data_IF_782917829343
#
_entry.id   IF_782917829343
#
_cell.length_a   1.000
_cell.length_b   1.000
_cell.length_c   1.000
_cell.angle_alpha   90.00
_cell.angle_beta   90.00
_cell.angle_gamma   90.00
#
_symmetry.space_group_name_H-M   'P 1'
#
loop_
_entity.id
_entity.type
_entity.pdbx_description
1 polymer ?
#
# COMPACT_ATOMS: atom_id res chain seq x y z
N UNK A 1 -9.01 13.83 -25.04
CA UNK A 1 -10.08 13.17 -24.58
C UNK A 1 -10.26 13.83 -23.24
N UNK A 2 -11.53 14.29 -22.52
CA UNK A 2 -11.04 15.14 -21.10
C UNK A 2 -11.27 13.81 -20.20
N UNK A 3 -10.14 14.03 -18.99
CA UNK A 3 -10.36 13.12 -18.06
C UNK A 3 -11.65 13.46 -17.12
N UNK A 4 -12.03 12.19 -16.65
CA UNK A 4 -13.28 12.41 -15.42
C UNK A 4 -12.10 11.85 -13.86
N UNK A 5 -12.18 13.08 -13.43
CA UNK A 5 -12.02 13.11 -11.79
C UNK A 5 -13.08 12.35 -11.02
N UNK A 6 -12.75 11.23 -10.20
CA UNK A 6 -13.73 10.89 -9.63
C UNK A 6 -12.84 10.57 -7.83
N UNK A 7 -13.89 10.98 -6.66
CA UNK A 7 -13.28 11.21 -5.78
C UNK A 7 -13.89 9.67 -5.21
N UNK A 8 -13.09 9.00 -4.38
CA UNK A 8 -13.83 7.78 -3.94
C UNK A 8 -13.38 7.36 -2.23
N UNK A 9 -13.73 6.48 -1.78
CA UNK A 9 -13.31 6.77 -0.49
C UNK A 9 -13.31 5.20 0.28
N UNK A 10 -12.49 5.03 0.80
CA UNK A 10 -12.08 3.82 1.63
C UNK A 10 -12.06 3.85 2.81
N UNK A 11 -13.73 3.81 3.77
CA UNK A 11 -14.45 4.17 4.55
C UNK A 11 -13.48 2.98 5.89
N UNK A 12 -13.50 3.55 7.02
CA UNK A 12 -13.15 2.11 7.84
C UNK A 12 -14.10 2.73 9.10
N UNK A 13 -14.36 1.39 9.13
CA UNK A 13 -15.12 1.27 10.79
C UNK A 13 -14.70 1.27 11.78
N UNK A 14 -15.07 1.31 13.08
CA UNK A 14 -14.70 1.41 14.43
C UNK A 14 -13.90 -0.02 14.79
N UNK A 15 -14.10 -1.34 14.02
CA UNK A 15 -13.55 -2.09 14.29
C UNK A 15 -12.74 -2.66 13.06
N UNK A 16 -12.41 -1.72 12.23
CA UNK A 16 -10.89 -1.41 11.53
C UNK A 16 -11.51 -2.52 9.73
N UNK A 17 -12.75 -2.70 9.55
CA UNK A 17 -13.44 -3.06 8.56
C UNK A 17 -13.87 -2.13 7.34
N UNK A 18 -13.56 -2.52 6.38
CA UNK A 18 -14.04 -1.32 5.48
C UNK A 18 -15.35 -1.72 4.40
N UNK A 19 -15.90 -0.69 4.23
CA UNK A 19 -17.34 -0.25 3.71
C UNK A 19 -17.14 -0.80 2.20
N UNK A 20 -17.63 -1.12 1.78
CA UNK A 20 -17.85 -1.39 0.22
C UNK A 20 -19.65 -1.70 -0.71
N UNK A 21 -19.33 -1.18 -1.77
CA UNK A 21 -20.92 -1.05 -2.07
C UNK A 21 -20.77 -2.55 -3.53
N UNK A 22 -22.06 -2.58 -3.67
CA UNK A 22 -21.94 -3.65 -4.78
C UNK A 22 -23.09 -2.87 -6.47
N UNK A 23 -22.25 -2.82 -7.22
CA UNK A 23 -22.88 -1.68 -8.23
C UNK A 23 -24.39 -2.27 -8.39
N UNK A 24 -25.21 -1.79 -8.81
CA UNK A 24 -26.42 -2.37 -9.83
C UNK A 24 -26.23 -2.87 -10.69
N UNK A 25 -26.99 -4.05 -11.30
CA UNK A 25 -26.73 -4.69 -12.39
C UNK A 25 -26.66 -4.32 -13.64
N UNK A 26 -27.23 -2.98 -13.83
CA UNK A 26 -28.07 -2.37 -14.80
C UNK A 26 -26.64 -1.80 -14.91
N UNK A 27 -26.10 -0.95 -14.31
CA UNK A 27 -24.57 -0.17 -14.36
C UNK A 27 -23.19 -0.29 -15.62
N UNK A 28 -22.69 0.12 -15.53
CA UNK A 28 -20.97 -0.20 -16.71
C UNK A 28 -20.57 -0.92 -15.57
N UNK A 29 -20.01 -2.13 -15.72
CA UNK A 29 -19.64 -3.48 -14.67
C UNK A 29 -20.24 -3.78 -13.48
N UNK A 30 -21.76 -3.81 -13.66
CA UNK A 30 -23.02 -4.26 -12.99
C UNK A 30 -22.32 -5.53 -11.97
N UNK A 31 -23.02 -5.41 -10.73
CA UNK A 31 -22.21 -6.95 -9.85
C UNK A 31 -20.92 -6.80 -9.45
N UNK A 32 -20.15 -6.20 -9.66
CA UNK A 32 -19.00 -6.00 -8.98
C UNK A 32 -19.42 -5.18 -7.52
N UNK A 33 -18.18 -4.98 -7.07
CA UNK A 33 -18.09 -4.68 -5.81
C UNK A 33 -16.93 -3.28 -6.15
N UNK A 34 -17.40 -2.14 -5.96
CA UNK A 34 -16.46 -0.96 -5.82
C UNK A 34 -16.70 -0.16 -4.13
N UNK A 35 -15.52 1.03 -4.28
CA UNK A 35 -15.44 2.22 -3.33
C UNK A 35 -16.68 3.08 -3.52
N UNK A 36 -17.30 3.63 -2.38
CA UNK A 36 -18.37 4.39 -2.79
C UNK A 36 -17.83 6.34 -3.26
N UNK A 37 -18.32 6.61 -3.95
CA UNK A 37 -18.00 7.74 -4.29
C UNK A 37 -18.37 8.15 -5.68
N UNK A 38 -17.79 9.27 -6.07
CA UNK A 38 -18.63 9.49 -7.93
C UNK A 38 -17.59 11.09 -8.33
N UNK A 39 -18.36 11.83 -8.95
CA UNK A 39 -17.64 12.47 -10.12
C UNK A 39 -17.32 13.96 -9.10
N UNK A 40 -16.01 14.46 -9.48
CA UNK A 40 -15.56 15.84 -8.80
C UNK A 40 -16.36 16.69 -10.15
N UNK A 41 -17.16 17.79 -9.68
CA UNK A 41 -17.72 18.57 -10.49
C UNK A 41 -16.51 20.13 -11.27
N UNK A 42 -16.86 20.82 -12.14
CA UNK A 42 -16.28 21.53 -12.05
C UNK A 42 -16.15 22.53 -10.64
N UNK A 43 -15.01 23.24 -10.50
CA UNK A 43 -15.07 23.70 -9.55
C UNK A 43 -14.78 23.34 -8.09
N UNK A 44 -15.22 22.53 -8.14
CA UNK A 44 -15.16 21.54 -6.54
C UNK A 44 -14.24 20.96 -6.04
N UNK A 45 -13.63 21.11 -5.14
CA UNK A 45 -12.79 20.10 -4.27
C UNK A 45 -13.16 18.93 -4.47
N UNK A 46 -11.50 18.08 -4.40
CA UNK A 46 -11.92 16.52 -3.75
C UNK A 46 -12.25 16.14 -2.50
N UNK A 47 -12.38 16.93 -1.62
CA UNK A 47 -12.80 16.61 -0.57
C UNK A 47 -14.24 17.15 0.08
N UNK A 48 -14.34 18.30 -1.02
CA UNK A 48 -16.01 18.66 -1.45
C UNK A 48 -16.80 17.62 -1.51
N UNK A 49 -16.22 17.40 -3.31
CA UNK A 49 -17.07 16.32 -3.98
C UNK A 49 -17.16 14.78 -2.97
N UNK A 50 -15.87 14.32 -2.16
CA UNK A 50 -16.00 13.37 -1.43
C UNK A 50 -17.16 13.14 -0.12
N UNK A 51 -17.29 14.39 0.24
CA UNK A 51 -18.09 14.48 1.23
C UNK A 51 -19.65 14.90 0.27
N UNK A 52 -19.73 15.62 -0.56
CA UNK A 52 -21.41 15.09 -1.11
C UNK A 52 -21.41 14.07 -1.50
N UNK A 53 -20.34 13.07 -1.96
CA UNK A 53 -21.40 12.18 -2.72
C UNK A 53 -21.51 10.38 -1.78
N UNK A 54 -20.30 10.98 -0.72
CA UNK A 54 -20.56 9.84 0.79
C UNK A 54 -21.83 10.71 1.08
N UNK A 55 -22.28 11.22 1.34
CA UNK A 55 -23.61 12.36 1.96
C UNK A 55 -24.72 11.87 1.16
N UNK A 56 -24.64 11.85 -0.38
CA UNK A 56 -25.83 11.20 -1.19
C UNK A 56 -25.76 9.61 -1.32
N UNK A 57 -24.93 8.92 -1.59
CA UNK A 57 -24.55 8.01 -1.76
C UNK A 57 -24.97 7.01 -0.16
N UNK A 58 -24.83 7.06 0.23
CA UNK A 58 -24.64 6.38 2.08
C UNK A 58 -25.33 6.96 3.73
N UNK A 59 -25.65 8.48 3.12
CA UNK A 59 -26.19 9.06 4.46
C UNK A 59 -25.31 9.48 5.30
N UNK A 60 -23.80 9.33 4.90
CA UNK A 60 -22.93 9.92 5.98
C UNK A 60 -22.15 11.26 5.95
N UNK A 61 -21.57 12.02 7.13
CA UNK A 61 -21.04 13.46 6.74
C UNK A 61 -19.45 12.68 7.48
N UNK A 62 -18.80 12.68 6.42
CA UNK A 62 -17.10 12.98 6.30
C UNK A 62 -16.49 13.78 7.77
N UNK A 63 -15.50 13.54 9.00
CA UNK A 63 -15.29 14.15 9.89
C UNK A 63 -13.99 14.46 10.11
N UNK A 64 -13.33 13.08 9.12
CA UNK A 64 -11.46 13.20 9.24
C UNK A 64 -11.64 12.02 7.70
N UNK A 65 -10.40 12.57 6.76
CA UNK A 65 -10.02 11.78 5.85
C UNK A 65 -8.81 12.30 5.36
N UNK A 66 -8.31 11.80 4.88
CA UNK A 66 -6.54 11.78 4.29
C UNK A 66 -6.92 11.62 2.45
N UNK A 67 -6.22 12.04 1.91
CA UNK A 67 -4.87 10.93 1.06
C UNK A 67 -4.88 9.55 0.77
N UNK A 68 -5.30 8.18 0.12
CA UNK A 68 -5.13 7.11 0.11
C UNK A 68 -4.09 6.91 -1.01
N UNK A 69 -4.55 6.98 -2.49
CA UNK A 69 -3.88 6.57 -3.50
C UNK A 69 -4.80 7.81 -4.71
N UNK A 70 -3.82 8.12 -5.66
CA UNK A 70 -4.16 8.37 -6.97
C UNK A 70 -3.79 7.89 -7.82
N UNK A 71 -5.10 6.78 -9.17
CA UNK A 71 -4.23 5.99 -9.74
C UNK A 71 -5.30 6.95 -11.15
N UNK A 72 -4.56 6.99 -11.92
CA UNK A 72 -4.95 7.01 -13.70
C UNK A 72 -4.80 5.71 -14.41
N UNK A 73 -6.32 5.79 -15.13
CA UNK A 73 -6.56 4.69 -15.79
C UNK A 73 -7.68 4.90 -17.47
N UNK A 74 -6.85 4.63 -18.11
CA UNK A 74 -7.51 5.12 -19.49
C UNK A 74 -8.23 3.73 -20.37
N UNK A 75 -9.62 4.08 -20.45
CA UNK A 75 -10.14 2.74 -21.34
C UNK A 75 -9.94 3.39 -22.36
N UNK A 76 -10.12 2.14 -23.81
CA UNK A 76 -10.60 2.79 -24.70
C UNK A 76 -11.12 3.93 -25.01
N UNK A 77 -12.46 4.34 -24.17
CA UNK A 77 -13.60 5.08 -24.59
C UNK A 77 -13.39 6.18 -23.63
N UNK A 78 -12.44 6.59 -22.04
CA UNK A 78 -12.70 6.79 -21.70
C UNK A 78 -11.28 7.41 -20.83
N UNK A 79 -10.84 8.36 -20.15
CA UNK A 79 -9.81 8.55 -19.45
C UNK A 79 -10.55 9.20 -17.71
N UNK A 80 -9.56 8.27 -16.63
CA UNK A 80 -10.06 9.00 -15.59
C UNK A 80 -8.80 8.38 -14.86
N UNK A 81 -9.37 9.62 -13.64
CA UNK A 81 -8.19 9.87 -12.01
C UNK A 81 -9.35 9.19 -11.20
N UNK A 82 -9.15 8.22 -10.55
CA UNK A 82 -9.78 7.94 -9.30
C UNK A 82 -8.96 8.57 -8.10
N UNK A 83 -8.68 9.46 -7.12
CA UNK A 83 -8.83 10.30 -6.32
C UNK A 83 -9.16 9.54 -4.96
N UNK A 84 -8.33 8.62 -4.47
CA UNK A 84 -9.10 8.05 -3.30
C UNK A 84 -8.83 8.15 -2.05
N UNK A 85 -9.48 8.81 -1.07
CA UNK A 85 -9.29 8.74 0.21
C UNK A 85 -9.64 7.50 1.10
N UNK A 86 -8.91 7.91 2.27
CA UNK A 86 -9.17 7.11 3.21
C UNK A 86 -10.08 7.73 4.65
N UNK A 87 -11.44 7.34 4.80
CA UNK A 87 -12.47 8.25 5.79
C UNK A 87 -12.07 7.46 7.16
N UNK A 88 -11.34 7.89 8.09
CA UNK A 88 -11.20 7.30 9.17
C UNK A 88 -12.59 7.66 10.39
N UNK A 89 -13.01 8.34 9.95
CA UNK A 89 -14.37 8.87 10.98
C UNK A 89 -15.34 10.21 10.19
N UNK A 90 -16.28 9.59 10.30
CA UNK A 90 -17.67 10.38 9.89
C UNK A 90 -19.08 9.96 10.94
N UNK A 91 -19.96 11.09 10.84
CA UNK A 91 -21.23 10.74 11.65
C UNK A 91 -22.48 10.05 10.38
N UNK A 92 -23.68 9.81 11.03
CA UNK A 92 -24.39 8.62 10.47
C UNK A 92 -23.92 7.09 10.34
N UNK A 93 -25.39 6.37 10.54
CA UNK A 93 -25.31 5.20 9.91
C UNK A 93 -25.20 4.75 7.97
N UNK A 94 -24.18 4.42 7.87
CA UNK A 94 -24.53 4.12 6.50
C UNK A 94 -25.15 2.90 6.11
N UNK A 95 -25.80 3.45 4.71
CA UNK A 95 -27.15 2.23 4.43
C UNK A 95 -26.67 3.06 2.92
N UNK A 96 -27.26 2.15 2.01
CA UNK A 96 -27.40 2.56 0.20
C UNK A 96 -28.94 3.56 0.06
N UNK A 97 -28.67 4.38 0.04
CA UNK A 97 -29.62 5.45 -0.17
C UNK A 97 -30.27 4.96 -1.47
N UNK A 98 -29.83 4.23 -2.67
CA UNK A 98 -30.21 3.66 -3.94
C UNK A 98 -30.89 1.86 -3.75
N UNK A 99 -30.59 1.59 -2.60
CA UNK A 99 -31.21 0.47 -2.61
C UNK A 99 -29.72 -0.33 -2.72
N UNK A 100 -28.71 -0.29 -2.75
CA UNK A 100 -27.44 -0.67 -3.44
C UNK A 100 -26.71 -1.40 -1.69
N UNK A 101 -26.83 -3.11 -2.40
CA UNK A 101 -26.03 -3.64 -0.92
C UNK A 101 -24.55 -2.96 -0.14
N UNK A 102 -24.58 -2.99 0.79
CA UNK A 102 -23.31 -2.52 1.42
C UNK A 102 -22.80 -3.62 2.18
N UNK A 103 -21.66 -3.78 2.28
CA UNK A 103 -20.77 -4.76 3.14
C UNK A 103 -19.95 -3.91 3.88
N UNK A 104 -19.31 -4.52 5.28
CA UNK A 104 -18.31 -4.26 5.64
C UNK A 104 -17.24 -5.43 5.78
N UNK A 105 -16.46 -5.37 5.06
CA UNK A 105 -15.60 -6.24 5.10
C UNK A 105 -14.35 -6.15 5.86
N UNK A 106 -13.79 -7.72 6.30
CA UNK A 106 -12.12 -7.64 6.77
C UNK A 106 -10.83 -7.01 5.57
N UNK A 107 -10.00 -6.21 6.40
CA UNK A 107 -9.05 -5.67 5.30
C UNK A 107 -8.13 -7.18 4.85
N UNK A 108 -8.18 -8.50 5.69
CA UNK A 108 -7.72 -9.31 4.82
C UNK A 108 -8.98 -10.05 3.78
N UNK A 109 -10.16 -10.13 3.95
CA UNK A 109 -11.31 -10.58 2.71
C UNK A 109 -11.02 -9.66 1.45
N UNK A 110 -10.65 -8.52 1.82
CA UNK A 110 -11.59 -7.78 0.75
C UNK A 110 -10.76 -7.92 -0.67
N UNK A 111 -9.70 -9.01 -0.44
CA UNK A 111 -8.86 -9.59 -1.87
C UNK A 111 -9.72 -10.31 -2.48
N UNK A 112 -11.03 -11.31 -1.94
CA UNK A 112 -11.63 -12.25 -2.40
C UNK A 112 -12.58 -11.69 -2.86
N UNK A 113 -13.29 -10.16 -3.11
CA UNK A 113 -14.56 -9.66 -3.57
C UNK A 113 -14.15 -9.36 -5.09
N UNK A 114 -14.83 -9.46 -6.05
CA UNK A 114 -14.95 -9.30 -7.05
C UNK A 114 -14.58 -7.50 -7.53
N UNK A 115 -13.74 -6.65 -7.88
CA UNK A 115 -13.61 -5.45 -7.96
C UNK A 115 -13.02 -5.53 -9.64
N UNK A 116 -13.14 -4.00 -10.50
CA UNK A 116 -12.98 -3.61 -11.64
C UNK A 116 -11.05 -3.83 -11.12
N UNK A 117 -10.63 -4.18 -12.54
CA UNK A 117 -9.07 -4.04 -12.45
C UNK A 117 -8.57 -2.64 -12.03
N UNK A 118 -9.18 -1.34 -12.52
CA UNK A 118 -8.84 -0.21 -11.80
C UNK A 118 -8.74 -0.21 -10.37
N UNK A 119 -9.44 -0.81 -9.93
CA UNK A 119 -9.81 -0.92 -8.50
C UNK A 119 -8.10 -1.80 -7.38
N UNK A 120 -8.14 -2.66 -8.08
CA UNK A 120 -6.76 -3.59 -7.60
C UNK A 120 -5.51 -2.63 -6.56
N UNK A 121 -4.78 -1.50 -7.53
CA UNK A 121 -4.36 -0.73 -6.23
C UNK A 121 -5.36 -0.12 -5.27
N UNK A 122 -6.51 -0.12 -5.24
CA UNK A 122 -7.19 0.19 -4.09
C UNK A 122 -7.03 -0.52 -2.74
N UNK A 123 -7.78 -1.75 -3.43
CA UNK A 123 -7.88 -3.15 -2.51
C UNK A 123 -6.62 -3.46 -1.79
N UNK A 124 -4.99 -3.26 -2.40
CA UNK A 124 -3.77 -2.94 -2.22
C UNK A 124 -3.35 -2.06 -1.06
N UNK A 125 -3.77 -0.74 -1.34
CA UNK A 125 -3.93 0.39 -0.30
C UNK A 125 -4.78 0.33 0.84
N UNK A 126 -5.81 -0.61 0.85
CA UNK A 126 -6.87 -0.45 1.84
C UNK A 126 -6.29 -1.37 2.80
N UNK A 127 -5.10 -2.64 2.39
CA UNK A 127 -4.97 -3.22 3.34
C UNK A 127 -3.17 -3.27 4.06
N UNK A 128 -3.09 -2.29 3.14
CA UNK A 128 -1.58 -1.76 3.76
C UNK A 128 -1.55 -0.77 4.80
N UNK A 129 -0.74 -1.05 6.18
CA UNK A 129 -0.44 0.17 6.94
C UNK A 129 0.09 1.36 6.87
N UNK A 130 0.08 2.74 7.82
CA UNK A 130 0.94 3.62 6.97
C UNK A 130 2.37 3.37 7.08
N UNK A 131 3.17 2.37 7.82
CA UNK A 131 4.01 2.33 8.62
C UNK A 131 4.79 0.75 8.04
N UNK A 132 5.68 0.94 7.48
CA UNK A 132 6.77 -0.02 6.98
C UNK A 132 8.27 -0.57 7.85
N UNK A 133 8.10 -1.65 8.78
CA UNK A 133 9.19 -1.89 9.45
C UNK A 133 10.58 -2.09 8.32
N UNK A 134 11.63 -2.04 8.33
CA UNK A 134 12.62 -2.37 8.05
C UNK A 134 13.94 -2.87 9.36
N UNK A 135 13.84 -4.31 9.48
CA UNK A 135 14.80 -4.78 10.45
C UNK A 135 16.16 -4.64 10.21
N UNK A 136 16.95 -3.96 11.46
CA UNK A 136 18.21 -3.79 11.16
C UNK A 136 19.21 -5.11 10.97
N UNK A 137 20.36 -5.19 10.25
CA UNK A 137 21.46 -6.13 10.03
C UNK A 137 22.66 -6.37 11.21
N UNK A 138 22.86 -5.25 12.08
CA UNK A 138 23.78 -5.26 12.78
C UNK A 138 23.18 -6.09 14.05
N UNK A 139 22.91 -6.17 14.49
CA UNK A 139 22.21 -7.70 15.51
C UNK A 139 21.97 -9.19 15.45
N UNK A 140 22.48 -9.74 16.58
CA UNK A 140 22.55 -10.73 16.79
C UNK A 140 20.95 -11.71 17.11
N UNK A 141 20.55 -12.89 16.04
CA UNK A 141 19.71 -13.19 15.90
C UNK A 141 18.74 -13.17 17.40
N UNK A 142 19.02 -13.45 18.28
CA UNK A 142 18.03 -13.14 19.59
C UNK A 142 17.48 -11.54 19.49
N UNK A 143 18.83 -10.66 19.76
CA UNK A 143 18.32 -9.60 19.73
C UNK A 143 17.36 -9.21 18.52
N UNK A 144 17.62 -9.64 17.47
CA UNK A 144 16.78 -9.48 16.71
C UNK A 144 15.17 -9.99 16.11
N UNK A 145 14.65 -10.76 16.69
CA UNK A 145 13.66 -11.71 17.04
C UNK A 145 12.79 -10.82 17.83
N UNK A 146 13.30 -10.62 19.12
CA UNK A 146 13.02 -9.93 20.23
C UNK A 146 12.87 -8.39 19.76
N UNK A 147 13.05 -7.44 19.30
CA UNK A 147 12.67 -6.65 18.17
C UNK A 147 11.49 -6.96 17.28
N UNK A 148 11.81 -7.99 16.88
CA UNK A 148 10.44 -8.49 15.68
C UNK A 148 9.45 -8.28 16.91
N UNK A 149 9.22 -9.23 17.74
CA UNK A 149 8.13 -9.56 18.52
C UNK A 149 7.76 -8.17 19.48
N UNK A 150 8.46 -7.24 19.77
CA UNK A 150 8.54 -6.10 20.41
C UNK A 150 7.90 -5.07 19.46
N UNK A 151 8.14 -4.95 18.28
CA UNK A 151 7.61 -4.06 17.57
C UNK A 151 6.17 -4.65 16.61
N UNK A 152 6.23 -5.93 16.93
CA UNK A 152 4.86 -6.42 16.54
C UNK A 152 3.89 -6.50 17.59
N UNK A 153 4.01 -6.35 18.89
CA UNK A 153 3.55 -6.36 19.76
C UNK A 153 2.97 -5.23 19.90
N UNK A 154 3.69 -3.72 19.81
CA UNK A 154 3.23 -2.74 19.71
C UNK A 154 2.66 -2.22 18.11
N UNK A 155 2.11 -2.85 17.70
CA UNK A 155 1.43 -3.08 16.66
C UNK A 155 1.71 -2.79 15.12
N UNK A 156 3.06 -2.78 15.38
CA UNK A 156 3.68 -2.84 13.35
C UNK A 156 2.51 -3.87 12.78
N UNK A 157 2.76 -3.52 11.47
CA UNK A 157 1.47 -4.64 10.56
C UNK A 157 2.44 -5.04 9.56
N UNK A 158 3.42 -4.55 9.05
CA UNK A 158 4.15 -4.82 8.20
C UNK A 158 5.83 -4.82 8.55
N UNK A 159 6.33 -5.81 8.54
CA UNK A 159 8.10 -5.83 8.42
C UNK A 159 8.48 -6.77 7.29
N UNK A 160 9.82 -6.20 6.95
CA UNK A 160 11.01 -6.39 5.88
C UNK A 160 11.50 -6.97 7.19
N UNK A 161 12.21 -8.53 6.86
CA UNK A 161 13.66 -9.18 7.26
C UNK A 161 14.78 -8.86 6.11
N UNK A 162 15.24 -7.71 6.79
CA UNK A 162 16.47 -7.37 5.60
C UNK A 162 17.54 -8.42 5.60
N UNK A 163 17.78 -8.19 4.47
CA UNK A 163 19.03 -9.63 3.96
C UNK A 163 20.06 -8.54 3.06
N UNK A 164 20.92 -8.04 3.60
CA UNK A 164 21.90 -7.53 2.91
C UNK A 164 22.60 -8.17 1.83
N UNK A 165 23.08 -9.39 2.72
CA UNK A 165 24.07 -10.67 1.92
C UNK A 165 22.92 -11.78 1.20
N UNK A 166 22.09 -11.77 0.29
CA UNK A 166 20.71 -12.50 -0.19
C UNK A 166 21.02 -13.87 -0.50
N UNK A 167 22.62 -14.89 0.59
CA UNK A 167 22.42 -16.20 0.67
C UNK A 167 23.36 -16.33 1.65
N UNK A 168 22.58 -16.50 2.80
CA UNK A 168 23.19 -16.51 3.99
C UNK A 168 22.32 -17.51 4.97
N UNK A 169 22.75 -18.62 5.30
CA UNK A 169 22.24 -19.73 5.83
C UNK A 169 21.18 -19.27 6.75
N UNK A 170 22.04 -18.35 7.86
CA UNK A 170 21.66 -17.91 8.96
C UNK A 170 20.62 -17.31 8.77
N UNK A 171 20.20 -16.21 7.72
CA UNK A 171 19.24 -15.48 7.54
C UNK A 171 17.95 -16.47 7.40
N UNK A 172 18.22 -17.51 6.36
CA UNK A 172 16.83 -18.45 6.11
C UNK A 172 16.68 -18.91 7.13
N UNK A 173 17.42 -19.08 8.42
CA UNK A 173 16.78 -19.96 10.02
C UNK A 173 16.22 -18.57 10.46
N UNK A 174 16.38 -17.56 10.53
CA UNK A 174 16.16 -16.41 11.29
C UNK A 174 14.46 -16.31 10.69
N UNK A 175 14.60 -16.18 9.10
CA UNK A 175 13.27 -16.10 8.35
C UNK A 175 12.29 -17.07 8.74
N UNK A 176 12.33 -18.25 9.79
CA UNK A 176 11.44 -19.41 9.46
C UNK A 176 10.88 -18.92 11.51
N UNK A 177 11.83 -18.25 12.18
CA UNK A 177 11.30 -17.87 13.20
C UNK A 177 10.56 -17.01 12.87
N UNK A 178 11.14 -16.07 12.50
CA UNK A 178 10.17 -14.09 12.07
C UNK A 178 9.06 -14.30 11.23
N UNK A 179 8.17 -15.53 10.39
CA UNK A 179 7.50 -16.32 10.37
C UNK A 179 6.15 -16.32 11.20
N UNK A 180 6.88 -17.48 12.17
CA UNK A 180 6.22 -17.43 13.41
C UNK A 180 6.19 -16.14 14.37
N UNK A 181 6.97 -15.15 14.38
CA UNK A 181 6.20 -14.19 15.60
C UNK A 181 5.32 -13.18 14.85
N UNK A 182 5.41 -13.34 13.10
CA UNK A 182 4.41 -12.10 12.82
C UNK A 182 3.29 -12.82 12.30
N UNK A 183 3.18 -14.24 12.37
CA UNK A 183 2.03 -15.23 12.08
C UNK A 183 0.39 -14.38 12.84
N UNK A 184 -0.52 -13.94 12.20
CA UNK A 184 -1.42 -13.92 12.25
C UNK A 184 -1.78 -12.20 12.84
N UNK A 185 -0.67 -11.57 12.90
CA UNK A 185 -0.60 -10.70 13.83
C UNK A 185 0.23 -8.94 13.19
N UNK A 186 0.91 -9.75 11.79
CA UNK A 186 1.72 -8.44 10.80
C UNK A 186 1.97 -9.24 9.73
N UNK A 187 1.99 -9.05 8.48
CA UNK A 187 2.52 -9.22 7.09
C UNK A 187 4.33 -9.46 7.09
N UNK A 188 4.81 -10.61 7.19
CA UNK A 188 6.21 -10.32 6.61
C UNK A 188 6.57 -10.16 5.34
N UNK A 189 7.49 -9.75 5.23
CA UNK A 189 8.07 -9.40 3.65
C UNK A 189 9.85 -10.02 3.70
N UNK A 190 9.97 -10.92 3.00
CA UNK A 190 11.16 -11.92 2.70
C UNK A 190 12.20 -11.33 1.99
N UNK A 191 13.34 -10.68 1.90
CA UNK A 191 14.28 -9.57 1.05
C UNK A 191 15.16 -11.32 0.46
N UNK A 192 15.06 -11.75 -0.58
CA UNK A 192 15.97 -13.04 -0.79
C UNK A 192 15.60 -13.81 -2.12
N UNK A 193 16.45 -14.99 -2.47
CA UNK A 193 16.45 -15.40 -3.71
C UNK A 193 15.32 -15.91 -4.52
N UNK A 194 14.40 -15.84 -5.59
CA UNK A 194 13.35 -16.26 -5.72
C UNK A 194 13.22 -18.03 -5.36
N UNK A 195 14.20 -18.61 -5.35
CA UNK A 195 14.54 -20.14 -5.35
C UNK A 195 13.49 -20.32 -3.86
N UNK A 196 13.60 -19.64 -2.49
CA UNK A 196 12.74 -19.92 -1.49
C UNK A 196 11.30 -19.71 -1.42
N UNK A 197 10.43 -19.15 -2.40
CA UNK A 197 9.44 -18.64 -2.48
C UNK A 197 8.43 -20.33 -2.21
N UNK A 198 8.85 -21.66 -2.10
CA UNK A 198 8.47 -22.40 -1.90
C UNK A 198 8.19 -22.62 -0.33
N UNK A 199 9.28 -22.42 0.34
CA UNK A 199 9.84 -22.36 1.85
C UNK A 199 9.23 -21.70 2.23
N UNK A 200 8.44 -20.75 2.37
CA UNK A 200 7.93 -19.14 2.60
C UNK A 200 6.76 -19.13 2.01
N UNK A 201 5.46 -19.82 1.98
CA UNK A 201 4.21 -19.67 1.46
C UNK A 201 3.35 -18.43 2.12
N UNK A 202 3.89 -18.55 3.99
CA UNK A 202 3.28 -16.89 4.43
C UNK A 202 3.55 -15.83 4.55
N UNK A 203 4.83 -15.85 3.72
CA UNK A 203 5.56 -14.92 3.22
C UNK A 203 5.20 -14.11 2.13
N UNK A 204 5.52 -12.73 2.20
CA UNK A 204 5.15 -11.54 0.76
C UNK A 204 6.95 -11.64 0.41
N UNK A 205 7.25 -11.49 -0.78
CA UNK A 205 8.64 -10.92 -0.97
C UNK A 205 8.59 -9.59 -1.18
N UNK A 206 10.07 -9.14 -1.19
CA UNK A 206 10.60 -7.78 -2.04
C UNK A 206 11.85 -7.96 -2.41
N UNK A 207 11.93 -7.35 -4.15
CA UNK A 207 12.69 -7.67 -4.79
C UNK A 207 13.79 -6.10 -4.53
N UNK A 208 14.97 -6.55 -4.69
CA UNK A 208 15.99 -5.60 -4.92
C UNK A 208 15.43 -4.74 -6.25
N UNK A 209 16.46 -3.69 -6.57
CA UNK A 209 16.00 -3.28 -8.03
C UNK A 209 17.00 -3.84 -9.21
N UNK A 210 18.21 -4.59 -8.48
CA UNK A 210 18.64 -5.69 -9.27
C UNK A 210 18.04 -6.88 -9.42
N UNK A 211 17.14 -7.27 -8.91
CA UNK A 211 16.24 -8.39 -9.51
C UNK A 211 14.67 -7.95 -9.84
N UNK A 212 14.29 -6.91 -9.66
CA UNK A 212 13.23 -6.34 -10.45
C UNK A 212 14.20 -5.86 -12.12
N UNK A 213 15.19 -5.66 -12.42
CA UNK A 213 15.49 -4.99 -13.65
C UNK A 213 15.75 -6.47 -14.07
N UNK A 214 16.40 -7.79 -13.34
CA UNK A 214 16.42 -8.93 -14.24
C UNK A 214 15.19 -9.42 -14.35
N UNK A 215 14.29 -9.56 -13.77
CA UNK A 215 12.71 -10.63 -13.78
C UNK A 215 11.98 -9.82 -13.99
N UNK A 216 11.80 -8.01 -14.30
CA UNK A 216 10.61 -7.72 -14.61
C UNK A 216 10.41 -8.13 -16.09
N UNK A 217 11.27 -8.34 -16.88
CA UNK A 217 10.81 -8.74 -18.69
C UNK A 217 9.39 -10.16 -18.36
N UNK A 218 10.22 -11.27 -17.11
CA UNK A 218 9.46 -12.49 -17.18
C UNK A 218 8.21 -12.31 -16.64
N UNK A 219 7.50 -11.05 -15.72
CA UNK A 219 6.81 -10.85 -14.95
C UNK A 219 6.41 -11.11 -13.91
N UNK A 220 5.40 -11.64 -13.07
CA UNK A 220 5.04 -11.83 -11.71
C UNK A 220 5.77 -13.21 -11.32
N UNK A 221 6.59 -13.61 -10.62
CA UNK A 221 7.34 -14.74 -10.35
C UNK A 221 6.47 -15.98 -9.43
N UNK A 222 4.73 -15.53 -9.08
CA UNK A 222 4.08 -15.96 -8.16
C UNK A 222 2.71 -15.65 -8.10
N UNK A 223 1.69 -16.70 -7.79
CA UNK A 223 0.55 -15.76 -8.06
C UNK A 223 -0.37 -14.47 -7.36
N UNK A 224 -1.02 -13.83 -7.55
CA UNK A 224 -1.31 -12.10 -6.83
C UNK A 224 -1.84 -12.79 -5.48
N UNK A 225 -2.19 -13.75 -4.83
CA UNK A 225 -2.70 -13.74 -3.41
C UNK A 225 -1.80 -13.69 -2.74
N UNK A 226 -0.06 -13.82 -2.83
CA UNK A 226 0.75 -13.85 -1.87
C UNK A 226 1.44 -11.87 -2.40
N UNK A 227 1.86 -11.58 -1.11
CA UNK A 227 2.50 -9.95 -1.32
C UNK A 227 3.76 -9.68 -2.48
N UNK A 228 4.03 -9.11 -3.54
CA UNK A 228 5.11 -8.71 -4.02
C UNK A 228 5.68 -7.45 -3.84
N UNK A 229 6.60 -7.01 -3.60
CA UNK A 229 7.16 -5.44 -3.36
C UNK A 229 8.61 -5.49 -4.29
N UNK A 230 8.86 -3.83 -4.24
CA UNK A 230 10.34 -3.81 -5.12
C UNK A 230 10.85 -2.95 -4.62
N UNK A 231 12.03 -2.35 -4.17
CA UNK A 231 12.79 -1.22 -4.21
C UNK A 231 13.17 -0.35 -5.41
N UNK A 232 12.73 0.60 -5.53
CA UNK A 232 12.40 1.57 -6.79
C UNK A 232 13.77 2.83 -5.89
N UNK A 233 13.95 3.04 -7.05
CA UNK A 233 14.74 5.02 -6.73
C UNK A 233 14.61 5.63 -8.28
N UNK A 234 14.28 5.19 -9.08
CA UNK A 234 14.01 6.13 -10.61
C UNK A 234 12.37 5.92 -11.27
N UNK A 235 11.75 6.58 -11.90
CA UNK A 235 10.70 6.58 -12.84
C UNK A 235 11.22 5.21 -13.59
N UNK A 236 12.04 4.94 -14.01
CA UNK A 236 12.28 4.05 -14.66
C UNK A 236 12.25 2.16 -14.22
N UNK A 237 12.53 2.22 -12.82
CA UNK A 237 12.26 0.83 -11.73
C UNK A 237 10.92 1.18 -11.43
N UNK A 238 10.22 2.19 -11.56
CA UNK A 238 9.08 2.45 -10.76
C UNK A 238 7.62 1.43 -12.72
N UNK A 239 8.74 1.84 -13.79
CA UNK A 239 8.03 1.40 -14.78
C UNK A 239 8.18 -0.16 -14.74
N UNK A 240 9.37 -0.84 -14.65
CA UNK A 240 9.74 -2.22 -14.26
C UNK A 240 8.67 -2.92 -13.27
N UNK A 241 8.66 -2.25 -12.06
CA UNK A 241 7.69 -2.60 -10.87
C UNK A 241 6.24 -2.62 -11.66
N UNK A 242 5.78 -1.71 -12.62
CA UNK A 242 4.29 -1.63 -13.29
C UNK A 242 4.00 -2.86 -13.61
N UNK A 243 5.33 -3.29 -14.72
CA UNK A 243 5.68 -4.25 -15.51
C UNK A 243 5.35 -5.98 -14.77
N UNK A 244 6.38 -5.74 -14.12
CA UNK A 244 6.30 -7.00 -13.05
C UNK A 244 5.34 -7.21 -12.51
N UNK A 245 4.14 -6.38 -12.34
CA UNK A 245 2.85 -6.55 -11.49
C UNK A 245 3.13 -6.50 -9.94
N UNK A 246 3.91 -5.75 -9.27
CA UNK A 246 4.01 -5.95 -8.29
C UNK A 246 3.07 -5.36 -7.52
N UNK A 247 2.92 -5.28 -6.13
CA UNK A 247 1.80 -5.18 -5.50
C UNK A 247 1.95 -3.19 -4.70
N UNK A 248 3.29 -3.14 -3.92
CA UNK A 248 3.78 -2.11 -3.77
C UNK A 248 5.26 -1.95 -3.91
N UNK A 249 5.42 -0.03 -3.54
CA UNK A 249 7.54 -0.30 -3.50
C UNK A 249 7.51 0.50 -2.28
N UNK A 250 8.80 0.46 -2.20
CA UNK A 250 9.93 1.29 -1.64
C UNK A 250 10.19 2.42 -2.64
N UNK A 251 10.44 3.71 -2.26
CA UNK A 251 11.15 5.08 -3.10
C UNK A 251 11.92 5.47 -2.19
N UNK A 252 12.95 5.33 -2.48
CA UNK A 252 14.28 5.32 -1.90
C UNK A 252 15.56 6.50 -2.00
N UNK A 253 16.82 6.58 -1.58
CA UNK A 253 16.62 7.35 -0.53
C UNK A 253 15.42 9.01 -0.52
N UNK A 254 15.00 9.21 0.07
CA UNK A 254 13.98 10.76 0.50
C UNK A 254 14.80 11.83 0.69
N UNK A 255 15.64 11.23 1.66
CA UNK A 255 16.37 12.58 2.78
C UNK A 255 17.77 11.71 3.29
N UNK A 256 18.98 12.44 3.04
CA UNK A 256 20.36 11.89 3.38
C UNK A 256 20.13 10.52 4.28
N UNK A 257 20.75 9.57 4.53
CA UNK A 257 21.01 8.39 5.41
C UNK A 257 22.20 7.77 5.80
N UNK A 258 22.12 6.89 7.17
CA UNK A 258 22.96 6.20 7.52
C UNK A 258 23.77 5.41 6.52
N UNK A 259 22.36 4.52 5.95
CA UNK A 259 22.29 3.35 5.40
C UNK A 259 22.96 3.39 4.00
N UNK A 260 22.75 4.44 3.54
CA UNK A 260 23.67 4.89 2.32
C UNK A 260 24.05 6.79 1.81
N UNK A 261 25.47 6.46 2.59
CA UNK A 261 25.80 8.01 2.67
C UNK A 261 26.21 8.65 1.47
N UNK A 262 26.58 7.70 0.40
CA UNK A 262 27.07 8.57 -0.53
C UNK A 262 25.62 8.71 -1.93
N UNK A 263 24.05 8.40 -1.28
CA UNK A 263 23.50 8.27 -2.85
C UNK A 263 22.68 9.66 -2.33
N UNK A 264 22.45 10.42 -3.70
CA UNK A 264 21.83 11.36 -3.62
C UNK A 264 20.30 11.82 -3.13
N UNK A 265 19.96 12.46 -2.51
CA UNK A 265 18.37 11.76 -2.23
C UNK A 265 17.60 12.52 -2.84
N UNK A 266 16.49 11.73 -3.38
CA UNK A 266 15.21 12.62 -4.24
C UNK A 266 14.98 13.82 -3.96
N UNK A 267 14.66 14.28 -2.68
CA UNK A 267 13.57 15.44 -2.08
C UNK A 267 12.50 15.24 -2.44
N UNK A 268 11.32 15.70 -1.41
CA UNK A 268 10.11 15.88 -1.30
C UNK A 268 9.03 15.71 -2.95
N UNK A 269 9.91 16.95 -3.42
CA UNK A 269 9.38 17.29 -4.64
C UNK A 269 9.31 16.49 -5.23
N UNK A 270 10.69 15.41 -5.94
CA UNK A 270 10.97 14.88 -6.89
C UNK A 270 10.09 13.61 -6.87
N UNK A 271 9.87 13.12 -5.73
CA UNK A 271 9.25 12.16 -5.15
C UNK A 271 7.73 11.97 -5.26
N UNK A 272 7.26 13.16 -4.79
CA UNK A 272 5.63 13.24 -5.43
C UNK A 272 5.71 13.28 -6.92
N UNK A 273 6.48 13.66 -8.17
CA UNK A 273 6.59 13.95 -9.07
C UNK A 273 6.60 12.40 -9.70
N UNK A 274 7.60 11.55 -9.12
CA UNK A 274 7.37 9.91 -9.44
C UNK A 274 6.39 9.51 -9.23
N UNK A 275 5.75 9.81 -7.85
CA UNK A 275 4.57 8.99 -7.29
C UNK A 275 3.07 9.08 -8.36
N UNK A 276 2.82 10.66 -8.67
CA UNK A 276 1.75 11.50 -9.45
C UNK A 276 2.19 10.32 -10.96
N UNK A 277 3.19 9.67 -11.24
CA UNK A 277 3.58 8.75 -12.39
C UNK A 277 3.16 7.57 -12.45
N UNK A 278 2.84 6.89 -11.16
CA UNK A 278 2.95 5.16 -10.70
C UNK A 278 1.40 5.21 -9.81
N UNK A 279 1.30 4.23 -10.03
CA UNK A 279 -0.56 3.50 -9.29
C UNK A 279 -0.40 2.63 -8.90
N UNK A 280 0.45 1.90 -7.70
CA UNK A 280 0.37 1.32 -6.88
C UNK A 280 0.70 2.26 -5.47
N UNK A 281 0.60 1.50 -4.17
CA UNK A 281 1.34 2.12 -2.90
C UNK A 281 2.89 2.04 -2.82
N UNK A 282 3.00 3.30 -2.47
CA UNK A 282 4.67 3.53 -2.61
C UNK A 282 5.28 3.93 -1.07
N UNK A 283 5.59 3.55 -0.30
CA UNK A 283 6.73 3.92 0.74
C UNK A 283 7.91 4.24 -0.01
N UNK A 284 7.77 5.53 1.54
CA UNK A 284 9.06 6.46 1.32
C UNK A 284 10.13 6.34 2.62
N UNK A 285 10.81 6.20 1.66
CA UNK A 285 12.01 5.07 2.73
C UNK A 285 13.77 6.25 2.58
N UNK A 286 14.34 5.96 3.19
CA UNK A 286 16.00 6.72 3.59
C UNK A 286 15.71 7.77 4.60
N UNK A 287 16.13 8.22 5.31
CA UNK A 287 16.10 9.50 5.97
C UNK A 287 14.92 10.32 6.56
N UNK A 288 13.93 9.24 6.39
CA UNK A 288 11.70 9.74 6.86
C UNK A 288 12.18 9.08 8.08
N UNK A 289 10.79 9.37 8.80
CA UNK A 289 10.53 8.31 10.27
C UNK A 289 8.74 8.77 10.38
N UNK A 290 8.27 7.67 11.40
CA UNK A 290 6.69 8.11 12.30
C UNK A 290 6.40 9.00 11.73
N UNK A 291 7.37 10.53 11.95
CA UNK A 291 6.92 11.96 12.06
C UNK A 291 6.31 12.52 10.72
N UNK A 292 7.09 12.49 9.99
CA UNK A 292 6.88 12.47 7.94
C UNK A 292 6.13 11.69 7.62
N UNK A 293 5.10 10.67 8.21
CA UNK A 293 3.85 10.08 7.77
C UNK A 293 3.16 11.07 7.45
N UNK A 294 2.75 12.44 7.56
CA UNK A 294 1.76 13.17 7.34
C UNK A 294 2.15 13.80 5.71
N UNK A 295 3.21 14.20 5.62
CA UNK A 295 3.94 14.80 4.30
C UNK A 295 3.98 13.79 3.78
N UNK A 296 4.05 12.33 3.91
CA UNK A 296 4.36 11.33 3.06
C UNK A 296 2.88 11.13 2.39
N UNK A 297 1.80 11.34 3.19
CA UNK A 297 0.71 11.33 2.35
C UNK A 297 0.24 12.24 1.66
N UNK A 298 1.11 13.54 1.75
CA UNK A 298 0.69 14.50 1.43
C UNK A 298 1.14 14.32 -0.05
N UNK A 299 1.99 13.70 -0.35
CA UNK A 299 2.78 13.08 -1.65
C UNK A 299 2.36 12.12 -2.01
N UNK A 300 1.03 11.56 -2.04
CA UNK A 300 0.67 10.62 -2.74
C UNK A 300 1.41 9.29 -1.92
N UNK A 301 2.04 9.12 -1.17
CA UNK A 301 2.32 7.60 -0.43
C UNK A 301 1.53 7.45 0.10
N UNK A 302 1.72 5.82 0.77
CA UNK A 302 1.21 4.50 1.48
C UNK A 302 1.15 5.27 2.91
N UNK A 303 2.27 5.62 2.92
CA UNK A 303 3.08 5.83 4.13
C UNK A 303 4.68 5.80 4.59
N UNK A 304 5.19 5.99 5.26
CA UNK A 304 7.04 5.63 5.57
C UNK A 304 7.47 4.09 5.56
N UNK A 305 8.81 4.01 5.06
CA UNK A 305 9.53 2.77 5.61
C UNK A 305 10.91 3.22 6.49
N UNK A 306 11.29 2.41 7.51
CA UNK A 306 12.72 2.31 7.93
C UNK A 306 13.29 1.47 8.77
N UNK A 307 14.52 1.57 9.02
CA UNK A 307 15.16 0.86 10.45
C UNK A 307 14.81 1.42 11.78
N UNK A 308 15.76 2.60 12.12
CA UNK A 308 16.22 2.48 13.16
C UNK A 308 15.39 3.70 14.00
N UNK A 309 14.58 4.25 13.18
CA UNK A 309 13.19 5.13 13.29
C UNK A 309 12.13 4.38 13.81
N UNK A 310 11.57 3.28 13.82
CA UNK A 310 10.78 2.36 13.63
C UNK A 310 11.04 1.05 14.50
N UNK A 311 12.53 0.61 14.88
CA UNK A 311 13.08 -0.21 15.29
C UNK A 311 12.55 0.16 16.95
N UNK A 312 12.15 -0.72 18.12
CA UNK A 312 11.69 -0.43 19.72
C UNK A 312 13.34 -0.65 20.41
N UNK A 313 13.10 0.45 21.04
CA UNK A 313 14.52 0.76 21.72
C UNK A 313 14.24 -0.43 22.88
N UNK A 314 15.71 -1.22 22.86
CA UNK A 314 15.78 -2.24 24.25
C UNK A 314 15.11 -2.27 25.61
#
# INVERSE_FOLDING_TARGET
MKRVHVAAAVIRGSDGKVLIARRADTQHQGGLWEFPGGKVEAGESVDAALARELHEELGISVTSARPLIKISHDYPDKQVLLDVWEVSSFTGEPHGVEGQPLAWVSQRELAEYDFPAANRPIVAAARLPGEYLITPDDLETPDLLRGIRTAVAAGIKLVQLRAPNMYDPKYRDVAVDAVGLCAGKAQLMLKGPLEWLGDFPAAGWHLTSEQLRKYASKGRPFPQDRWLAASCHSAEELSLAEQMGVDFVTLSPVLPTLSHPDAQPLGWEKARDLIAGFSKPVYLLGGVGPTDRPQAWDCGAQGVAGIRAFWPQG
#
